data_IF_009259100322
#
_entry.id   IF_009259100322
#
_cell.length_a   1.000
_cell.length_b   1.000
_cell.length_c   1.000
_cell.angle_alpha   90.00
_cell.angle_beta   90.00
_cell.angle_gamma   90.00
#
_symmetry.space_group_name_H-M   'P 1'
#
loop_
_entity.id
_entity.type
_entity.pdbx_description
1 polymer ?
#
# COMPACT_ATOMS: atom_id res chain seq x y z
N UNK A 1 3.87 -18.62 1.55
CA UNK A 1 2.49 -18.38 0.79
C UNK A 1 1.72 -16.95 0.88
N UNK A 2 1.99 -16.19 -0.62
CA UNK A 2 1.51 -15.00 -0.75
C UNK A 2 -0.04 -15.36 -0.80
N UNK A 3 -1.38 -14.67 -0.13
CA UNK A 3 -2.33 -14.83 -0.86
C UNK A 3 -2.75 -13.29 -0.80
N UNK A 4 -2.89 -13.18 -2.65
CA UNK A 4 -3.64 -12.24 -2.98
C UNK A 4 -5.42 -11.91 -3.07
N UNK A 5 -5.74 -11.28 -2.74
CA UNK A 5 -7.30 -11.12 -2.54
C UNK A 5 -7.85 -10.08 -3.44
N UNK A 6 -8.15 -9.96 -4.38
CA UNK A 6 -8.92 -9.73 -5.37
C UNK A 6 -10.33 -8.78 -4.75
N UNK A 7 -9.93 -7.31 -4.77
CA UNK A 7 -11.48 -6.62 -4.56
C UNK A 7 -12.36 -6.41 -5.40
N UNK A 8 -13.34 -6.38 -4.59
CA UNK A 8 -14.79 -6.45 -5.39
C UNK A 8 -15.45 -4.99 -6.31
N UNK A 9 -15.78 -5.12 -7.31
CA UNK A 9 -16.06 -3.69 -8.43
C UNK A 9 -17.37 -3.10 -7.86
N UNK A 10 -17.39 -1.71 -7.20
CA UNK A 10 -18.68 -0.84 -6.61
C UNK A 10 -19.48 -0.60 -8.10
N UNK A 11 -20.20 -0.41 -7.98
CA UNK A 11 -21.44 -0.05 -8.85
C UNK A 11 -20.81 1.60 -9.36
N UNK A 12 -20.01 1.36 -11.17
CA UNK A 12 -19.47 2.59 -12.00
C UNK A 12 -20.94 3.32 -12.71
N UNK A 13 -20.85 4.26 -11.45
CA UNK A 13 -21.45 5.53 -12.53
C UNK A 13 -20.24 6.55 -13.08
N UNK A 14 -20.53 7.42 -14.30
CA UNK A 14 -19.63 8.07 -14.88
C UNK A 14 -19.97 9.79 -14.69
N UNK A 15 -18.62 10.57 -14.64
CA UNK A 15 -18.99 12.01 -14.34
C UNK A 15 -20.01 12.37 -14.85
N UNK A 16 -20.41 12.41 -16.30
CA UNK A 16 -21.76 12.09 -17.51
C UNK A 16 -22.94 12.36 -17.03
N UNK A 17 -22.81 11.09 -16.18
CA UNK A 17 -24.16 10.66 -15.42
C UNK A 17 -24.62 12.01 -14.29
N UNK A 18 -23.78 12.67 -13.62
CA UNK A 18 -24.30 14.08 -12.96
C UNK A 18 -24.34 15.33 -13.33
N UNK A 19 -24.94 16.27 -13.04
CA UNK A 19 -25.09 17.74 -12.99
C UNK A 19 -24.06 18.33 -11.79
N UNK A 20 -23.11 18.99 -12.20
CA UNK A 20 -22.16 20.05 -11.66
C UNK A 20 -21.11 19.55 -10.73
N UNK A 21 -20.39 18.02 -10.99
CA UNK A 21 -19.64 17.55 -10.47
C UNK A 21 -18.43 18.31 -9.99
N UNK A 22 -18.03 18.42 -8.72
CA UNK A 22 -16.85 19.14 -8.29
C UNK A 22 -15.63 18.69 -8.47
N UNK A 23 -15.82 16.78 -8.36
CA UNK A 23 -14.76 16.01 -8.73
C UNK A 23 -14.98 14.33 -8.57
N UNK A 24 -14.52 13.75 -9.61
CA UNK A 24 -14.59 12.65 -9.79
C UNK A 24 -13.65 11.55 -9.88
N UNK A 25 -13.46 10.30 -9.00
CA UNK A 25 -11.65 9.73 -8.72
C UNK A 25 -12.41 8.26 -9.28
N UNK A 26 -11.44 7.41 -9.99
CA UNK A 26 -11.41 6.18 -10.05
C UNK A 26 -10.70 5.37 -8.86
N UNK A 27 -11.01 4.51 -8.49
CA UNK A 27 -10.24 4.15 -6.86
C UNK A 27 -10.33 2.52 -7.43
N UNK A 28 -9.00 2.43 -6.79
CA UNK A 28 -8.50 0.66 -7.20
C UNK A 28 -7.98 0.52 -5.58
N UNK A 29 -7.88 -0.55 -5.18
CA UNK A 29 -7.08 -1.56 -3.95
C UNK A 29 -5.96 -2.18 -4.24
N UNK A 30 -5.36 -2.35 -3.58
CA UNK A 30 -4.21 -3.82 -3.57
C UNK A 30 -4.13 -4.19 -2.40
N UNK A 31 -4.35 -5.15 -2.26
CA UNK A 31 -3.78 -5.53 -0.34
C UNK A 31 -2.94 -7.02 -0.76
N UNK A 32 -1.42 -6.92 0.14
CA UNK A 32 -0.54 -8.60 0.06
C UNK A 32 -0.35 -8.33 1.59
N UNK A 33 -0.10 -9.71 2.37
CA UNK A 33 -0.10 -9.98 3.20
C UNK A 33 1.22 -11.19 3.56
N UNK A 34 2.31 -10.87 4.13
CA UNK A 34 3.53 -11.67 4.60
C UNK A 34 2.61 -12.16 5.87
N UNK A 35 2.77 -14.05 5.43
CA UNK A 35 2.61 -14.44 6.65
C UNK A 35 4.05 -15.69 6.78
N UNK A 36 4.48 -15.68 8.14
CA UNK A 36 6.12 -16.34 8.03
C UNK A 36 5.68 -17.76 7.95
N UNK A 37 6.49 -18.43 7.52
CA UNK A 37 6.86 -19.60 7.20
C UNK A 37 7.64 -20.64 6.51
N UNK A 38 8.14 -21.56 6.25
CA UNK A 38 9.26 -21.86 5.56
C UNK A 38 9.11 -21.49 4.08
N UNK A 39 10.32 -21.06 3.56
CA UNK A 39 10.14 -20.81 2.37
C UNK A 39 10.81 -19.42 2.34
N UNK A 40 11.96 -18.84 1.94
CA UNK A 40 12.54 -18.00 1.67
C UNK A 40 12.52 -17.05 0.69
N UNK A 41 12.41 -15.89 0.25
CA UNK A 41 12.52 -15.03 -0.77
C UNK A 41 11.33 -14.31 -1.86
N UNK A 42 10.14 -14.42 -1.56
CA UNK A 42 9.00 -13.89 -2.00
C UNK A 42 8.92 -12.67 -1.94
N UNK A 43 9.14 -12.28 -0.47
CA UNK A 43 8.23 -10.57 0.31
C UNK A 43 9.16 -9.95 -0.44
N UNK A 44 10.73 -9.76 -1.46
CA UNK A 44 11.19 -8.73 -1.60
C UNK A 44 10.87 -8.65 -3.10
N UNK A 45 10.02 -9.29 -3.84
CA UNK A 45 10.05 -9.10 -5.22
C UNK A 45 8.33 -8.25 -5.94
N UNK A 46 8.99 -7.64 -6.40
CA UNK A 46 7.98 -7.11 -6.94
C UNK A 46 6.79 -7.80 -7.93
N UNK A 47 5.68 -7.70 -7.61
CA UNK A 47 4.63 -8.73 -8.22
C UNK A 47 4.07 -7.90 -9.46
N UNK A 48 4.11 -6.67 -9.74
CA UNK A 48 4.15 -5.93 -10.79
C UNK A 48 2.65 -5.49 -10.82
N UNK A 49 1.94 -4.87 -9.48
CA UNK A 49 0.93 -4.35 -9.31
C UNK A 49 1.59 -2.60 -9.72
N UNK A 50 0.21 -1.94 -10.00
CA UNK A 50 0.12 -0.14 -10.61
C UNK A 50 1.01 0.27 -9.19
N UNK A 51 0.61 0.46 -8.38
CA UNK A 51 1.14 0.72 -6.38
C UNK A 51 1.30 -0.19 -6.15
N UNK A 52 2.45 -0.46 -5.51
CA UNK A 52 3.14 -1.43 -4.93
C UNK A 52 3.88 -1.25 -3.80
N UNK A 53 3.48 -1.90 -2.46
CA UNK A 53 4.98 -2.11 -1.30
C UNK A 53 5.09 -3.17 -1.22
N UNK A 54 6.74 -2.97 -1.23
CA UNK A 54 8.05 -4.43 -1.52
C UNK A 54 8.49 -4.13 0.12
N UNK A 55 8.33 -5.49 1.08
CA UNK A 55 9.09 -5.54 1.83
C UNK A 55 10.69 -5.86 1.98
N UNK A 56 11.68 -5.58 1.89
CA UNK A 56 13.08 -5.60 1.75
C UNK A 56 13.34 -6.32 2.74
N UNK A 57 13.50 -7.57 2.89
CA UNK A 57 13.54 -8.99 3.92
C UNK A 57 13.12 -9.99 3.28
N UNK A 58 13.80 -10.94 4.76
CA UNK A 58 13.35 -12.88 4.40
C UNK A 58 12.01 -13.22 4.77
N UNK A 59 10.97 -11.86 5.16
CA UNK A 59 9.56 -12.00 5.59
C UNK A 59 9.50 -12.77 6.63
N UNK A 60 9.97 -12.85 7.80
CA UNK A 60 10.36 -12.81 9.23
C UNK A 60 11.00 -11.92 9.87
N UNK A 61 10.09 -11.58 10.94
CA UNK A 61 10.15 -9.92 11.48
C UNK A 61 10.12 -10.60 12.94
N UNK A 62 11.26 -9.88 13.67
CA UNK A 62 10.70 -9.85 15.27
C UNK A 62 10.93 -8.29 15.80
N UNK A 63 10.41 -8.21 17.06
CA UNK A 63 10.63 -7.26 18.10
C UNK A 63 11.55 -6.46 18.13
N UNK A 64 11.91 -5.37 18.42
CA UNK A 64 13.03 -4.80 17.78
C UNK A 64 14.05 -5.10 16.73
N UNK A 65 13.54 -5.35 15.64
CA UNK A 65 14.21 -5.00 14.00
C UNK A 65 13.29 -4.32 13.82
N UNK A 66 13.71 -3.76 12.21
CA UNK A 66 12.93 -2.47 11.32
C UNK A 66 13.18 -3.64 10.24
N UNK A 67 11.72 -3.12 9.50
CA UNK A 67 11.21 -3.21 8.13
C UNK A 67 11.55 -2.03 7.24
N UNK A 68 12.26 -2.47 6.42
CA UNK A 68 12.42 -1.58 5.21
C UNK A 68 11.31 -1.95 4.03
N UNK A 69 10.85 -0.69 3.88
CA UNK A 69 9.20 -0.67 2.37
C UNK A 69 10.35 -0.10 1.45
N UNK A 70 9.94 -0.55 0.43
CA UNK A 70 10.33 0.51 -0.71
C UNK A 70 9.05 0.17 -1.98
N UNK A 71 8.42 1.41 -2.12
CA UNK A 71 7.28 1.99 -2.88
C UNK A 71 7.35 2.16 -4.68
N UNK A 72 6.74 1.41 -5.32
CA UNK A 72 6.36 1.60 -6.72
C UNK A 72 5.63 1.84 -6.97
N UNK A 73 5.42 2.98 -8.29
CA UNK A 73 4.22 3.56 -8.45
C UNK A 73 4.53 3.56 -10.48
N UNK A 74 3.62 2.36 -11.16
CA UNK A 74 3.99 1.63 -11.93
C UNK A 74 5.23 1.33 -12.64
N UNK A 75 6.18 0.58 -11.54
CA UNK A 75 7.28 0.12 -11.50
C UNK A 75 8.48 1.22 -11.01
N UNK A 76 8.19 2.33 -11.05
CA UNK A 76 8.86 3.51 -10.76
C UNK A 76 8.75 3.75 -9.28
N UNK A 77 10.09 4.08 -8.55
CA UNK A 77 10.19 4.60 -7.39
C UNK A 77 8.92 5.52 -6.86
N UNK A 78 8.25 5.63 -5.96
CA UNK A 78 7.66 7.02 -5.21
C UNK A 78 8.10 6.93 -4.61
N UNK A 79 8.81 8.80 -4.22
CA UNK A 79 9.74 9.31 -3.81
C UNK A 79 8.57 10.37 -2.91
N UNK A 80 8.51 10.59 -1.52
CA UNK A 80 7.95 11.69 -1.19
C UNK A 80 6.20 11.21 -0.61
N UNK A 81 5.76 10.26 -1.27
CA UNK A 81 4.66 9.75 -0.80
C UNK A 81 4.48 9.12 0.78
N UNK A 82 3.13 9.83 1.11
CA UNK A 82 3.05 9.58 2.40
C UNK A 82 2.66 8.08 2.91
N UNK A 83 3.54 7.41 3.86
CA UNK A 83 3.48 5.80 4.34
C UNK A 83 2.26 5.84 6.08
N UNK A 84 1.31 5.01 5.70
CA UNK A 84 0.52 5.39 6.81
C UNK A 84 0.94 3.69 7.57
N UNK A 85 1.31 3.42 8.72
CA UNK A 85 1.66 2.60 9.66
C UNK A 85 0.68 2.74 10.95
N UNK A 86 0.49 1.42 11.14
CA UNK A 86 -0.62 0.87 12.08
C UNK A 86 -0.08 -0.46 12.27
N UNK A 87 -0.82 -0.55 13.52
CA UNK A 87 -0.34 -2.29 14.70
C UNK A 87 -1.97 -2.57 15.69
N UNK A 88 -1.73 -3.84 15.18
CA UNK A 88 -3.11 -4.58 15.93
C UNK A 88 -2.58 -4.12 17.15
N UNK A 89 -3.90 -3.54 17.79
CA UNK A 89 -4.04 -2.78 19.75
C UNK A 89 -3.89 -1.30 19.16
N UNK A 90 -3.38 -0.81 18.99
CA UNK A 90 -3.61 0.57 18.51
C UNK A 90 -4.81 1.00 18.30
N UNK A 91 -5.12 2.04 19.42
CA UNK A 91 -6.62 2.84 18.95
C UNK A 91 -6.48 3.60 17.54
N UNK A 92 -6.47 2.58 16.55
CA UNK A 92 -6.32 3.14 15.09
C UNK A 92 -5.69 4.37 14.97
N UNK A 93 -4.51 5.08 15.77
CA UNK A 93 -3.88 6.31 15.51
C UNK A 93 -2.67 5.87 14.34
N UNK A 94 -2.65 5.54 13.57
CA UNK A 94 -1.85 5.18 12.60
C UNK A 94 -0.62 5.88 12.07
N UNK A 95 0.46 5.44 12.73
CA UNK A 95 1.72 7.00 12.63
C UNK A 95 1.81 7.46 10.66
N UNK A 96 1.81 8.66 10.65
CA UNK A 96 2.18 8.79 9.32
C UNK A 96 3.93 9.02 9.13
N UNK A 97 4.51 8.32 8.45
CA UNK A 97 5.71 8.58 7.83
C UNK A 97 6.06 8.96 6.29
N UNK A 98 6.84 9.98 5.28
CA UNK A 98 7.21 10.28 4.37
C UNK A 98 7.78 9.33 3.76
N UNK A 99 7.80 8.16 2.23
CA UNK A 99 9.07 8.09 1.86
C UNK A 99 10.09 9.18 1.44
N UNK A 100 11.19 8.51 1.38
CA UNK A 100 12.58 8.96 0.93
C UNK A 100 12.32 8.99 -0.42
N UNK A 101 13.67 9.68 -1.15
CA UNK A 101 14.03 10.32 -2.39
C UNK A 101 13.96 8.52 -3.55
N UNK A 102 14.59 7.86 -2.76
CA UNK A 102 14.56 6.52 -3.38
C UNK A 102 12.88 5.74 -3.60
N UNK A 103 12.76 6.68 -2.91
CA UNK A 103 10.66 5.76 -2.39
C UNK A 103 11.01 4.46 -1.76
N UNK A 104 11.90 4.77 -0.21
CA UNK A 104 12.03 4.10 0.60
C UNK A 104 11.38 4.37 2.08
N UNK A 105 11.24 3.92 3.19
CA UNK A 105 11.21 3.81 4.36
C UNK A 105 11.79 2.80 5.27
N UNK A 106 12.21 3.00 6.40
CA UNK A 106 12.37 2.69 7.63
C UNK A 106 11.72 2.69 9.22
N UNK A 107 10.68 1.28 8.76
CA UNK A 107 9.75 1.14 10.28
C UNK A 107 10.57 0.57 11.25
N UNK A 108 10.85 1.07 12.45
CA UNK A 108 11.14 0.23 13.71
C UNK A 108 9.74 -0.60 13.88
N UNK A 109 9.50 -2.24 14.65
CA UNK A 109 8.95 -2.90 15.16
C UNK A 109 9.22 -3.15 16.00
N UNK A 110 9.21 -1.68 17.09
CA UNK A 110 8.93 -1.57 18.76
C UNK A 110 7.88 -2.57 19.10
N UNK A 111 6.90 -3.44 18.71
CA UNK A 111 5.94 -4.25 19.29
C UNK A 111 5.25 -4.83 18.70
N UNK A 112 4.88 -6.35 19.45
CA UNK A 112 4.75 -7.22 19.05
C UNK A 112 3.05 -7.48 18.23
N UNK A 113 3.00 -7.84 17.17
CA UNK A 113 1.22 -8.49 16.39
C UNK A 113 1.30 -8.04 15.03
N UNK A 114 0.28 -7.44 14.48
CA UNK A 114 -0.06 -7.47 13.38
C UNK A 114 0.26 -5.95 13.14
N UNK A 115 1.35 -6.08 11.84
CA UNK A 115 1.52 -4.64 11.27
C UNK A 115 1.09 -4.07 9.71
N UNK A 116 0.79 -3.67 9.54
CA UNK A 116 -0.54 -2.81 8.38
C UNK A 116 0.00 -1.58 7.80
N UNK A 117 0.82 -1.22 6.55
CA UNK A 117 1.03 -0.39 6.12
C UNK A 117 0.83 -0.40 4.82
N UNK A 118 0.19 1.29 4.72
CA UNK A 118 -0.78 1.58 3.26
C UNK A 118 -0.25 3.11 2.68
N UNK A 119 0.05 3.08 1.49
CA UNK A 119 -0.10 3.88 0.79
C UNK A 119 -0.97 4.33 0.04
N UNK A 120 -1.38 5.50 -0.11
CA UNK A 120 -2.58 6.31 -1.51
C UNK A 120 -1.83 7.44 -2.10
N UNK A 121 -2.19 6.98 -3.21
CA UNK A 121 -1.82 7.64 -4.67
C UNK A 121 -2.24 8.05 -5.58
N UNK A 122 -2.75 9.39 -5.76
CA UNK A 122 -3.79 10.12 -6.36
C UNK A 122 -2.63 10.79 -7.98
N UNK A 123 -3.67 10.47 -9.15
CA UNK A 123 -2.53 10.58 -10.32
C UNK A 123 -3.53 11.25 -10.80
N UNK A 124 -3.83 12.53 -11.06
CA UNK A 124 -4.87 13.18 -12.33
C UNK A 124 -4.24 12.98 -13.50
N UNK A 125 -2.87 12.69 -13.76
CA UNK A 125 -2.94 12.07 -14.83
C UNK A 125 -3.25 11.02 -15.77
N UNK A 126 -3.53 10.02 -14.81
CA UNK A 126 -4.89 9.18 -15.37
C UNK A 126 -6.22 9.49 -15.27
N UNK A 127 -6.17 10.87 -15.35
CA UNK A 127 -8.13 11.06 -15.36
C UNK A 127 -8.22 10.58 -16.86
N UNK A 128 -9.86 10.41 -17.22
CA UNK A 128 -10.21 10.23 -18.20
C UNK A 128 -11.64 11.22 -18.44
N UNK A 129 -11.45 11.83 -19.50
CA UNK A 129 -12.50 13.11 -19.78
C UNK A 129 -13.86 12.37 -19.83
N UNK A 130 -14.87 13.48 -19.27
CA UNK A 130 -16.05 13.35 -18.73
C UNK A 130 -15.98 11.54 -18.07
N UNK A 131 -15.28 11.05 -17.58
CA UNK A 131 -15.56 9.79 -16.85
C UNK A 131 -15.38 10.21 -14.83
N UNK A 132 -13.37 10.78 -14.70
CA UNK A 132 -13.28 10.87 -13.75
C UNK A 132 -11.85 11.75 -14.10
N UNK A 133 -11.75 12.69 -13.07
CA UNK A 133 -10.62 13.45 -12.91
C UNK A 133 -9.23 13.06 -12.67
N UNK A 134 -9.29 11.84 -11.66
CA UNK A 134 -8.03 11.19 -11.35
C UNK A 134 -7.87 10.15 -10.93
N UNK A 135 -6.93 9.24 -11.38
CA UNK A 135 -7.00 7.19 -10.97
C UNK A 135 -6.34 7.64 -9.31
N UNK A 136 -7.19 6.83 -8.07
CA UNK A 136 -6.87 7.06 -6.71
C UNK A 136 -6.43 5.56 -6.35
N UNK A 137 -5.12 5.38 -6.11
CA UNK A 137 -4.87 4.01 -5.79
C UNK A 137 -4.20 3.78 -4.53
N UNK A 138 -5.16 2.54 -3.80
CA UNK A 138 -4.16 2.31 -2.43
C UNK A 138 -3.66 0.86 -2.26
N UNK A 139 -2.50 1.04 -1.81
CA UNK A 139 -1.97 -0.29 -1.44
C UNK A 139 -1.60 -0.67 -0.14
N UNK A 140 -2.12 -1.96 0.37
CA UNK A 140 -2.17 -2.33 1.91
C UNK A 140 -1.30 -3.77 1.90
N UNK A 141 0.19 -3.44 2.44
CA UNK A 141 0.80 -4.56 2.85
C UNK A 141 0.78 -4.70 4.57
N UNK A 142 0.65 -6.34 5.27
CA UNK A 142 0.35 -6.83 6.69
C UNK A 142 1.19 -7.63 6.15
N UNK A 143 2.00 -7.49 7.64
CA UNK A 143 3.29 -8.15 8.16
C UNK A 143 2.55 -9.22 9.31
N UNK A 144 2.41 -10.62 9.44
CA UNK A 144 1.42 -10.66 10.11
C UNK A 144 2.71 -11.04 11.31
N UNK A 145 1.91 -11.66 12.73
CA UNK A 145 3.07 -12.24 13.85
C UNK A 145 4.07 -11.65 13.83
N UNK A 146 4.80 -10.37 13.56
CA UNK A 146 5.92 -9.62 14.67
C UNK A 146 5.77 -10.23 15.77
N UNK A 147 6.95 -10.89 16.31
CA UNK A 147 7.20 -11.41 18.05
C UNK A 147 8.45 -10.98 18.61
#
# INVERSE_FOLDING_TARGET
>A
MCFIQRAATLIHKEKKDYENVKRSGYYYQYAKTIVPGHGVEASSQAIGQELEIIAMGDGHYHVDEAITLKVLYDGAVLAGGALTVAVSGDNGQGLETVLGADGTAIVPLDQPGNWMFKVRHADPAKGVDDQYDEKVITSVLTVMNVH
#
